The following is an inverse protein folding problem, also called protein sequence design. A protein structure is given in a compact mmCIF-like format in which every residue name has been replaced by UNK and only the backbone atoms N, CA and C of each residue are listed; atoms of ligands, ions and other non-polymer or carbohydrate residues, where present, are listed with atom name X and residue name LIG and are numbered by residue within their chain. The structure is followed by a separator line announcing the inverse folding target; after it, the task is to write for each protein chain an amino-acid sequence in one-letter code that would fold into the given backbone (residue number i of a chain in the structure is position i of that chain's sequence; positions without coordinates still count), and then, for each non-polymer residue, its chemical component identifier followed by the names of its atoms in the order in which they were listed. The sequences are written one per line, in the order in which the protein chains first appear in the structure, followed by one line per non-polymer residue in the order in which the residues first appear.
data_IF_193197992946
#
_entry.id   IF_193197992946
#
_cell.length_a   1.000
_cell.length_b   1.000
_cell.length_c   1.000
_cell.angle_alpha   90.00
_cell.angle_beta   90.00
_cell.angle_gamma   90.00
#
_symmetry.space_group_name_H-M   'P 1'
#
loop_
_entity.id
_entity.type
_entity.pdbx_description
1 polymer ?
#
# COMPACT_ATOMS: atom_id res chain seq x y z
N UNK A 1 -25.25 -21.87 34.64
CA UNK A 1 -25.09 -21.92 33.34
C UNK A 1 -23.87 -20.97 32.92
N UNK A 2 -22.94 -21.16 31.80
CA UNK A 2 -21.89 -20.59 31.36
C UNK A 2 -21.62 -19.19 31.42
N UNK A 3 -20.94 -18.57 31.66
CA UNK A 3 -20.36 -17.43 31.65
C UNK A 3 -19.77 -16.99 30.54
N UNK A 4 -20.77 -16.59 29.56
CA UNK A 4 -20.13 -16.40 27.66
C UNK A 4 -19.35 -14.88 27.65
N UNK A 5 -18.05 -15.10 27.89
CA UNK A 5 -17.29 -13.89 27.62
C UNK A 5 -16.64 -13.26 28.57
N UNK A 6 -15.83 -13.48 29.16
CA UNK A 6 -14.59 -12.63 30.15
C UNK A 6 -13.71 -12.78 29.03
N UNK A 7 -13.57 -12.61 27.91
CA UNK A 7 -12.41 -12.82 26.61
C UNK A 7 -11.53 -13.50 27.17
N UNK A 8 -11.37 -15.21 26.90
CA UNK A 8 -12.57 -16.11 26.52
C UNK A 8 -13.02 -17.65 27.14
N UNK A 9 -12.18 -16.90 28.38
CA UNK A 9 -12.42 -18.30 29.78
C UNK A 9 -10.96 -19.28 29.41
N UNK A 10 -9.71 -18.84 29.17
CA UNK A 10 -8.68 -19.53 29.16
C UNK A 10 -7.81 -19.46 30.86
N UNK A 11 -7.21 -20.62 31.17
CA UNK A 11 -5.96 -20.22 32.39
C UNK A 11 -4.71 -18.87 31.65
N UNK A 12 -4.82 -19.19 30.86
CA UNK A 12 -3.57 -18.34 30.31
C UNK A 12 -3.97 -16.59 29.50
N UNK A 13 -3.27 -15.62 30.17
CA UNK A 13 -3.35 -14.04 29.48
C UNK A 13 -3.09 -14.40 28.19
N UNK A 14 -4.36 -13.43 27.17
CA UNK A 14 -4.39 -13.35 26.10
C UNK A 14 -3.98 -12.46 25.72
N UNK A 15 -2.85 -12.23 24.47
CA UNK A 15 -1.92 -11.24 24.17
C UNK A 15 -2.35 -10.74 22.64
N UNK A 16 -3.38 -11.30 21.40
CA UNK A 16 -3.77 -11.10 20.93
C UNK A 16 -4.82 -11.28 20.05
N UNK A 17 -5.99 -10.63 19.33
CA UNK A 17 -7.01 -10.52 19.07
C UNK A 17 -7.36 -11.94 18.69
N UNK A 18 -6.24 -12.21 17.41
CA UNK A 18 -6.49 -14.17 16.77
C UNK A 18 -6.32 -14.98 18.20
N UNK A 19 -5.86 -14.93 19.50
CA UNK A 19 -6.21 -15.90 20.73
C UNK A 19 -7.73 -15.53 21.07
N UNK A 20 -8.62 -14.97 21.04
CA UNK A 20 -9.71 -14.40 21.41
C UNK A 20 -10.77 -15.78 20.31
N UNK A 21 -12.37 -16.09 21.02
CA UNK A 21 -13.31 -16.66 20.29
C UNK A 21 -13.66 -15.73 19.55
N UNK A 22 -14.25 -15.94 18.19
CA UNK A 22 -14.69 -15.54 16.87
C UNK A 22 -15.91 -14.77 17.51
N UNK A 23 -16.77 -14.84 18.29
CA UNK A 23 -17.52 -14.26 18.37
C UNK A 23 -17.60 -12.50 19.63
N UNK A 24 -16.49 -13.12 20.27
CA UNK A 24 -15.58 -12.14 21.58
C UNK A 24 -15.92 -10.59 21.41
N UNK A 25 -16.78 -9.89 22.10
CA UNK A 25 -17.23 -8.54 22.06
C UNK A 25 -16.43 -7.35 22.10
N UNK A 26 -15.08 -8.30 22.41
CA UNK A 26 -13.65 -7.61 22.06
C UNK A 26 -13.35 -6.63 20.75
N UNK A 27 -13.37 -7.99 19.68
CA UNK A 27 -13.27 -8.06 18.57
C UNK A 27 -13.60 -6.60 18.38
N UNK A 28 -14.94 -6.42 18.13
CA UNK A 28 -15.48 -5.29 17.58
C UNK A 28 -15.54 -4.15 18.61
N UNK A 29 -15.32 -4.37 19.52
CA UNK A 29 -14.72 -2.92 20.55
C UNK A 29 -13.38 -2.88 19.86
N UNK A 30 -12.35 -3.16 19.77
CA UNK A 30 -10.94 -3.17 18.90
C UNK A 30 -11.57 -2.56 17.50
N UNK A 31 -12.05 -3.08 16.84
CA UNK A 31 -12.54 -2.47 15.21
C UNK A 31 -13.07 -1.27 15.56
N UNK A 32 -14.13 -0.69 16.62
CA UNK A 32 -14.95 0.26 16.89
C UNK A 32 -13.66 1.68 17.39
N UNK A 33 -12.52 1.04 18.06
CA UNK A 33 -12.01 1.89 18.76
C UNK A 33 -10.87 2.51 17.63
N UNK A 34 -10.76 1.53 16.75
CA UNK A 34 -9.59 1.61 15.23
C UNK A 34 -10.63 2.54 14.54
N UNK A 35 -11.52 2.81 14.09
CA UNK A 35 -11.85 3.00 13.20
C UNK A 35 -13.04 4.33 13.47
N UNK A 36 -13.12 4.61 14.43
CA UNK A 36 -13.83 5.82 14.96
C UNK A 36 -13.09 6.75 15.75
N UNK A 37 -12.01 5.94 16.14
CA UNK A 37 -11.29 7.26 17.29
C UNK A 37 -9.56 7.31 16.94
N UNK A 38 -9.28 6.50 16.68
CA UNK A 38 -7.48 6.22 16.18
C UNK A 38 -7.27 6.59 15.11
N UNK A 39 -8.27 5.92 13.80
CA UNK A 39 -7.45 6.55 12.24
C UNK A 39 -8.00 8.18 12.55
N UNK A 40 -9.29 8.44 12.38
CA UNK A 40 -9.72 9.89 12.53
C UNK A 40 -8.69 10.57 13.09
N UNK A 41 -8.19 10.20 14.24
CA UNK A 41 -7.51 11.31 14.73
C UNK A 41 -6.09 11.51 13.88
N UNK A 42 -5.45 10.23 13.90
CA UNK A 42 -3.99 10.03 12.95
C UNK A 42 -3.98 10.62 11.77
N UNK A 43 -5.35 10.73 11.11
CA UNK A 43 -5.03 11.55 9.84
C UNK A 43 -5.42 12.80 10.19
N UNK A 44 -6.27 13.66 10.87
CA UNK A 44 -6.48 14.90 11.64
C UNK A 44 -4.81 15.58 11.76
N UNK A 45 -3.95 14.64 12.35
CA UNK A 45 -2.43 15.40 12.71
C UNK A 45 -1.60 15.23 12.16
N UNK A 46 -2.10 14.23 10.83
CA UNK A 46 -1.27 14.28 9.08
C UNK A 46 -1.79 15.57 8.79
N UNK A 47 -2.98 16.04 8.66
CA UNK A 47 -3.17 17.25 7.79
C UNK A 47 -2.38 18.17 8.14
N UNK A 48 -1.59 18.43 9.70
CA UNK A 48 -1.86 19.88 9.97
C UNK A 48 -0.18 19.77 10.79
N UNK A 49 0.67 18.55 10.84
CA UNK A 49 1.89 18.62 11.00
C UNK A 49 2.66 18.23 9.88
N UNK A 50 4.21 18.82 10.29
CA UNK A 50 5.34 18.56 9.53
C UNK A 50 5.05 17.17 9.20
N UNK A 51 6.21 16.41 7.94
CA UNK A 51 6.17 14.80 8.28
C UNK A 51 7.14 14.15 9.71
N UNK A 52 7.80 15.19 10.08
CA UNK A 52 9.33 15.27 11.04
C UNK A 52 8.56 15.20 12.48
N UNK A 53 7.57 16.40 12.45
CA UNK A 53 6.67 16.60 13.67
C UNK A 53 5.43 15.19 13.54
N UNK A 54 5.13 14.84 11.99
CA UNK A 54 3.49 13.34 11.90
C UNK A 54 4.83 12.32 12.73
N UNK A 55 5.85 12.07 12.24
CA UNK A 55 6.85 10.80 12.83
C UNK A 55 7.04 11.23 14.13
N UNK A 56 7.35 11.40 15.01
CA UNK A 56 7.88 11.75 16.02
C UNK A 56 6.05 11.95 17.12
N UNK A 57 4.97 12.38 16.52
CA UNK A 57 3.52 12.09 17.32
C UNK A 57 3.33 10.73 16.94
N UNK A 58 3.55 9.51 15.78
CA UNK A 58 3.41 8.79 15.92
C UNK A 58 4.27 7.31 16.79
N UNK A 59 5.47 8.19 16.61
CA UNK A 59 6.84 7.20 17.67
C UNK A 59 6.37 7.23 19.21
N UNK A 60 5.64 8.51 19.70
CA UNK A 60 4.74 8.89 20.93
C UNK A 60 3.94 7.90 21.19
N UNK A 61 2.92 8.09 20.73
CA UNK A 61 1.88 7.29 20.43
C UNK A 61 2.35 5.83 20.80
N UNK A 62 2.83 5.32 19.78
CA UNK A 62 3.04 3.75 19.71
C UNK A 62 4.30 3.46 21.15
N UNK A 63 5.02 4.23 21.44
CA UNK A 63 5.81 4.25 22.46
C UNK A 63 4.99 3.89 24.11
N UNK A 64 3.79 4.77 23.77
CA UNK A 64 2.62 5.55 24.83
C UNK A 64 1.89 3.77 25.22
N UNK A 65 1.42 3.51 23.94
CA UNK A 65 0.68 2.24 23.91
C UNK A 65 1.27 0.96 24.35
N UNK A 66 3.01 0.87 23.78
CA UNK A 66 3.72 0.23 24.02
C UNK A 66 4.03 -0.19 25.90
N UNK A 67 4.15 1.10 26.47
CA UNK A 67 4.48 1.57 28.07
C UNK A 67 2.96 1.03 28.49
N UNK A 68 2.02 1.40 28.16
CA UNK A 68 0.76 0.82 29.00
C UNK A 68 0.67 -0.88 28.87
N UNK A 69 1.14 -1.74 27.53
CA UNK A 69 0.62 -3.15 27.66
C UNK A 69 2.45 -3.64 28.35
N UNK A 70 2.99 -3.16 28.68
CA UNK A 70 4.34 -3.94 29.78
C UNK A 70 3.87 -3.29 31.34
N UNK A 71 3.40 -1.97 31.57
CA UNK A 71 2.58 -2.23 33.25
C UNK A 71 1.62 -3.22 33.16
N UNK A 72 0.87 -3.64 32.01
CA UNK A 72 -0.58 -4.67 32.07
C UNK A 72 -0.02 -5.95 32.67
N UNK A 73 1.05 -6.34 31.46
CA UNK A 73 1.52 -7.69 31.41
C UNK A 73 2.22 -7.59 32.63
N UNK A 74 3.13 -6.68 33.42
CA UNK A 74 3.44 -6.97 34.38
C UNK A 74 2.58 -7.14 35.85
N UNK A 75 1.05 -6.18 35.75
CA UNK A 75 0.54 -6.51 36.79
C UNK A 75 -0.32 -8.19 36.86
N UNK A 76 -0.27 -8.27 35.66
CA UNK A 76 -0.75 -9.66 35.12
C UNK A 76 0.07 -10.95 35.45
N UNK A 77 1.40 -10.59 36.04
CA UNK A 77 2.13 -11.68 36.34
C UNK A 77 2.44 -11.68 37.33
N UNK A 78 2.03 -10.47 38.34
CA UNK A 78 2.10 -10.13 39.93
C UNK A 78 0.71 -10.87 40.62
N UNK A 79 -0.55 -10.41 39.60
CA UNK A 79 -1.55 -10.48 40.47
C UNK A 79 -2.10 -12.29 39.88
N UNK A 80 -2.20 -13.50 41.19
CA UNK A 80 -2.82 -14.61 40.92
C UNK A 80 -4.15 -14.50 39.86
N UNK A 81 -3.97 -15.83 39.57
CA UNK A 81 -4.74 -16.00 38.17
C UNK A 81 -6.32 -15.93 38.04
N UNK A 82 -6.63 -15.48 39.02
CA UNK A 82 -8.48 -15.32 39.05
C UNK A 82 -8.68 -13.88 39.44
N UNK A 83 -7.90 -12.79 39.74
CA UNK A 83 -8.09 -11.63 39.98
C UNK A 83 -9.76 -10.85 39.49
N UNK A 84 -10.32 -10.34 39.85
CA UNK A 84 -11.55 -9.57 39.02
C UNK A 84 -11.13 -8.47 38.14
N UNK A 85 -9.66 -8.11 37.75
CA UNK A 85 -9.48 -7.12 36.89
C UNK A 85 -8.77 -8.06 35.90
N UNK A 86 -8.45 -8.87 35.62
CA UNK A 86 -7.63 -9.46 34.94
C UNK A 86 -8.38 -9.74 32.93
N UNK A 87 -9.68 -9.59 33.16
CA UNK A 87 -10.58 -9.13 31.91
C UNK A 87 -10.13 -8.21 31.35
N UNK A 88 -10.28 -6.70 32.04
CA UNK A 88 -9.40 -5.58 32.38
C UNK A 88 -8.40 -5.32 31.47
N UNK A 89 -7.42 -6.23 32.25
CA UNK A 89 -5.78 -5.89 32.05
C UNK A 89 -5.71 -6.73 30.12
N UNK A 90 -6.23 -8.00 30.07
CA UNK A 90 -6.47 -8.68 28.80
C UNK A 90 -7.55 -7.47 27.81
N UNK A 91 -8.20 -6.77 28.33
CA UNK A 91 -8.90 -5.71 27.32
C UNK A 91 -7.67 -4.82 26.62
N UNK A 92 -6.96 -4.07 27.94
CA UNK A 92 -6.35 -2.86 27.46
C UNK A 92 -5.22 -3.33 26.80
N UNK A 93 -4.67 -4.80 27.08
CA UNK A 93 -3.14 -5.22 26.22
C UNK A 93 -3.40 -5.42 24.87
N UNK A 94 -4.82 -5.88 24.33
CA UNK A 94 -5.23 -6.11 23.02
C UNK A 94 -5.63 -4.61 22.25
N UNK A 95 -6.50 -4.25 22.82
CA UNK A 95 -6.44 -2.91 22.53
C UNK A 95 -5.58 -1.89 22.14
N UNK A 96 -4.32 -1.90 23.10
CA UNK A 96 -2.81 -1.18 22.62
C UNK A 96 -2.31 -1.78 21.68
N UNK A 97 -2.12 -3.13 21.72
CA UNK A 97 -1.65 -3.70 20.46
C UNK A 97 -2.17 -3.60 18.72
N UNK A 98 -3.81 -3.98 18.98
CA UNK A 98 -4.45 -3.39 18.02
C UNK A 98 -3.99 -1.91 17.32
N UNK A 99 -4.13 -0.74 18.49
CA UNK A 99 -3.57 0.33 18.02
C UNK A 99 -2.28 0.46 17.56
N UNK A 100 -1.01 -0.35 18.14
CA UNK A 100 0.30 -0.42 17.25
C UNK A 100 0.42 -0.83 15.94
N UNK A 101 -0.20 -1.83 15.72
CA UNK A 101 -0.50 -2.17 14.54
C UNK A 101 -1.22 -1.46 13.50
N UNK A 102 -2.11 -0.38 14.02
CA UNK A 102 -2.79 0.59 12.88
C UNK A 102 -1.76 2.03 13.21
N UNK A 103 -1.18 2.17 13.78
CA UNK A 103 -0.43 3.26 13.64
C UNK A 103 0.91 2.98 13.12
N UNK A 104 1.19 1.61 12.86
CA UNK A 104 2.67 1.15 12.29
C UNK A 104 1.93 1.43 10.70
N UNK A 105 0.70 1.39 10.24
CA UNK A 105 0.49 1.63 8.80
C UNK A 105 0.72 3.01 8.30
N UNK A 106 0.59 3.81 9.46
CA UNK A 106 1.15 5.15 9.30
C UNK A 106 2.66 5.54 9.40
N UNK A 107 3.18 4.65 10.36
CA UNK A 107 4.60 5.12 11.10
C UNK A 107 5.38 4.18 9.85
N UNK A 108 5.10 3.18 9.15
CA UNK A 108 5.80 2.83 7.40
C UNK A 108 5.51 3.47 6.43
N UNK A 109 7.00 4.06 5.76
CA UNK A 109 6.33 4.61 4.27
C UNK A 109 5.35 4.03 3.84
N UNK A 110 4.11 4.71 3.52
CA UNK A 110 2.69 4.38 3.26
C UNK A 110 3.09 2.73 2.21
N UNK A 111 2.87 1.97 2.84
CA UNK A 111 3.39 0.63 2.86
C UNK A 111 3.39 0.32 1.50
N UNK A 112 4.73 0.40 0.93
CA UNK A 112 4.83 -0.47 -0.18
C UNK A 112 4.26 -1.38 -0.21
N UNK A 113 3.48 -1.90 -0.35
CA UNK A 113 2.82 -3.49 -0.87
C UNK A 113 3.83 -4.12 -1.39
N UNK A 114 4.45 -4.85 -0.84
CA UNK A 114 5.92 -5.85 -1.62
C UNK A 114 4.89 -6.50 -2.81
N UNK A 115 5.35 -5.13 -3.95
CA UNK A 115 4.27 -4.94 -5.01
C UNK A 115 4.56 -6.31 -6.09
N UNK A 116 4.43 -7.56 -5.63
CA UNK A 116 4.41 -8.90 -6.06
C UNK A 116 3.93 -8.87 -7.25
N UNK A 117 5.13 -8.90 -8.48
CA UNK A 117 4.86 -8.52 -9.62
C UNK A 117 3.98 -9.53 -10.77
N UNK A 118 2.69 -8.94 -10.06
CA UNK A 118 1.78 -9.81 -10.56
C UNK A 118 1.60 -9.60 -12.23
N UNK A 119 2.56 -9.81 -12.94
CA UNK A 119 1.98 -9.73 -14.47
C UNK A 119 3.56 -10.84 -15.15
N UNK A 120 3.10 -11.30 -15.99
CA UNK A 120 3.89 -11.78 -17.10
C UNK A 120 4.18 -10.92 -18.02
N UNK A 121 5.62 -10.62 -18.73
CA UNK A 121 5.89 -10.14 -19.57
C UNK A 121 6.22 -10.85 -21.21
N UNK A 122 4.83 -11.18 -22.08
CA UNK A 122 4.67 -11.28 -22.72
C UNK A 122 5.14 -10.70 -23.98
N UNK A 123 5.10 -9.14 -24.10
CA UNK A 123 5.54 -8.32 -24.63
C UNK A 123 7.05 -8.10 -25.64
N UNK A 124 7.51 -8.74 -24.70
CA UNK A 124 9.16 -8.80 -25.15
C UNK A 124 9.95 -9.27 -23.90
N UNK A 125 11.63 -9.37 -24.45
CA UNK A 125 12.43 -10.36 -23.29
C UNK A 125 12.96 -9.32 -22.23
N UNK A 126 12.06 -8.20 -22.27
CA UNK A 126 12.91 -7.55 -20.70
C UNK A 126 12.21 -8.13 -19.54
N UNK A 127 13.14 -8.18 -18.58
CA UNK A 127 12.75 -8.88 -16.87
C UNK A 127 11.46 -8.20 -16.59
N UNK A 128 10.16 -8.72 -15.43
CA UNK A 128 9.27 -8.12 -15.42
C UNK A 128 9.57 -7.16 -14.30
N UNK A 129 10.64 -7.52 -13.26
CA UNK A 129 11.69 -6.50 -12.36
C UNK A 129 11.79 -4.98 -13.42
N UNK A 130 12.87 -5.11 -14.51
CA UNK A 130 13.42 -4.24 -15.34
C UNK A 130 12.06 -3.01 -15.65
N UNK A 131 11.23 -4.22 -16.47
CA UNK A 131 9.48 -3.20 -16.77
C UNK A 131 8.87 -2.54 -15.80
N UNK A 132 8.32 -3.45 -14.79
CA UNK A 132 7.94 -2.50 -13.62
C UNK A 132 8.60 -1.06 -12.57
N UNK A 133 10.31 -1.39 -12.66
CA UNK A 133 10.93 -0.24 -12.24
C UNK A 133 11.04 0.77 -13.24
N UNK A 134 11.24 0.53 -14.18
CA UNK A 134 10.78 1.68 -15.76
C UNK A 134 9.71 2.54 -15.41
N UNK A 135 8.63 1.69 -15.12
CA UNK A 135 7.39 2.58 -15.40
C UNK A 135 6.99 3.12 -14.04
N UNK A 136 7.30 2.36 -13.10
CA UNK A 136 6.86 2.94 -11.39
C UNK A 136 7.96 4.26 -11.13
N UNK A 137 9.23 4.24 -11.60
CA UNK A 137 9.81 5.79 -11.75
C UNK A 137 9.12 6.97 -13.05
N UNK A 138 9.07 6.31 -14.08
CA UNK A 138 8.19 7.31 -15.05
C UNK A 138 6.53 7.59 -15.03
N UNK A 139 6.26 7.09 -14.51
CA UNK A 139 4.66 7.24 -14.20
C UNK A 139 3.98 7.25 -12.64
N UNK A 140 4.12 6.05 -11.71
CA UNK A 140 3.77 6.15 -10.25
C UNK A 140 4.54 7.40 -9.55
N UNK A 141 5.72 7.25 -9.57
CA UNK A 141 6.71 8.31 -8.64
C UNK A 141 6.60 9.66 -8.58
N UNK A 142 6.15 9.76 -10.00
CA UNK A 142 6.33 11.16 -10.71
C UNK A 142 4.69 11.86 -10.75
N UNK A 143 3.55 10.48 -9.99
CA UNK A 143 2.45 11.15 -10.07
C UNK A 143 1.35 11.03 -11.67
N UNK A 144 1.82 10.32 -12.17
CA UNK A 144 1.13 10.16 -13.60
C UNK A 144 -0.03 9.09 -13.46
N UNK A 145 0.04 8.38 -12.63
CA UNK A 145 -0.66 7.17 -12.47
C UNK A 145 -0.75 6.88 -10.96
N UNK A 146 -1.77 6.09 -10.04
CA UNK A 146 -1.90 5.30 -9.19
C UNK A 146 -1.40 3.80 -9.31
N UNK A 147 -1.16 3.34 -8.14
CA UNK A 147 -0.64 2.33 -8.45
C UNK A 147 -1.51 1.03 -8.77
N UNK A 148 -2.44 1.35 -8.59
CA UNK A 148 -3.35 -0.12 -9.57
C UNK A 148 -3.68 0.54 -10.85
N UNK A 149 -3.77 1.73 -11.14
CA UNK A 149 -3.61 2.04 -12.74
C UNK A 149 -2.09 1.46 -13.39
N UNK A 150 -1.36 1.53 -12.83
CA UNK A 150 -0.25 1.26 -13.40
C UNK A 150 -0.12 -0.51 -13.30
N UNK A 151 -0.63 -1.19 -12.50
CA UNK A 151 -1.17 -2.31 -12.67
C UNK A 151 -1.56 -2.84 -13.84
N UNK A 152 -3.18 -1.88 -14.01
CA UNK A 152 -3.77 -2.04 -14.81
C UNK A 152 -2.75 -1.73 -16.57
N UNK A 153 -2.22 -1.04 -16.49
CA UNK A 153 -1.73 -0.46 -17.33
C UNK A 153 -0.38 -2.18 -18.07
N UNK A 154 0.20 -2.41 -17.01
CA UNK A 154 1.65 -3.74 -16.78
C UNK A 154 0.81 -4.42 -17.15
N UNK A 155 -0.53 -5.20 -17.04
CA UNK A 155 -1.36 -6.47 -17.07
C UNK A 155 -1.76 -6.21 -18.82
N UNK A 156 -2.26 -4.83 -18.99
CA UNK A 156 -3.39 -4.90 -20.17
C UNK A 156 -1.62 -4.27 -21.62
N UNK A 157 -0.72 -4.06 -21.14
CA UNK A 157 0.06 -3.97 -22.56
C UNK A 157 1.03 -5.11 -22.58
N UNK A 158 1.84 -6.13 -21.24
CA UNK A 158 2.74 -6.95 -21.16
C UNK A 158 2.40 -7.86 -21.31
N UNK A 159 1.15 -8.33 -20.41
CA UNK A 159 0.62 -10.06 -20.05
C UNK A 159 -0.11 -10.04 -21.35
N UNK A 160 -1.63 -9.36 -21.59
CA UNK A 160 -3.01 -9.72 -22.18
C UNK A 160 -2.39 -9.46 -23.43
N UNK A 161 -1.87 -7.69 -23.89
CA UNK A 161 -1.77 -7.41 -25.16
C UNK A 161 -2.76 -7.10 -25.81
N UNK A 162 -3.66 -6.40 -24.84
CA UNK A 162 -5.30 -5.84 -25.05
C UNK A 162 -5.10 -4.61 -24.64
N UNK A 163 -5.79 -3.67 -25.11
CA UNK A 163 -5.99 -2.20 -24.46
C UNK A 163 -7.24 -2.42 -23.02
N UNK A 164 -6.73 -1.61 -22.12
CA UNK A 164 -7.79 -1.73 -20.65
C UNK A 164 -8.84 -0.54 -21.64
N UNK A 165 -10.38 -1.17 -20.91
CA UNK A 165 -11.23 -0.53 -21.05
C UNK A 165 -12.00 -0.36 -19.50
N UNK A 166 -12.44 1.26 -19.58
CA UNK A 166 -11.34 2.33 -20.29
C UNK A 166 -10.39 2.30 -20.27
N UNK A 167 -9.69 3.21 -21.02
CA UNK A 167 -8.58 3.66 -21.33
C UNK A 167 -7.75 4.40 -20.54
N UNK A 168 -6.58 4.26 -20.17
CA UNK A 168 -6.05 5.46 -18.74
C UNK A 168 -5.92 6.97 -18.78
N UNK A 169 -5.80 7.60 -18.00
CA UNK A 169 -5.94 8.96 -18.04
C UNK A 169 -4.58 9.72 -17.47
N UNK A 170 -3.50 10.08 -18.05
CA UNK A 170 -2.43 10.33 -17.34
C UNK A 170 -3.02 11.74 -16.27
N UNK A 171 -2.68 11.55 -14.84
CA UNK A 171 -2.68 12.79 -14.26
C UNK A 171 -1.68 13.93 -13.86
N UNK A 172 -2.42 14.99 -13.28
CA UNK A 172 -1.50 16.11 -13.49
C UNK A 172 -0.87 16.83 -14.29
N UNK A 173 -1.57 16.84 -15.50
CA UNK A 173 -1.53 17.37 -16.30
C UNK A 173 0.07 17.59 -17.22
N UNK A 174 0.46 16.66 -17.31
CA UNK A 174 2.55 17.00 -17.79
C UNK A 174 2.44 17.58 -18.88
N UNK A 175 3.30 18.42 -19.29
CA UNK A 175 3.45 18.30 -21.21
C UNK A 175 3.85 16.74 -21.91
N UNK A 176 3.03 16.64 -22.85
CA UNK A 176 2.94 15.56 -23.65
C UNK A 176 4.85 15.03 -23.67
N UNK A 177 5.84 16.01 -24.06
CA UNK A 177 7.02 15.26 -24.28
C UNK A 177 7.75 14.60 -23.13
N UNK A 178 6.96 14.94 -22.00
CA UNK A 178 7.53 14.12 -21.02
C UNK A 178 7.09 12.85 -20.71
N UNK A 179 5.75 12.62 -20.76
CA UNK A 179 5.26 11.08 -21.05
C UNK A 179 5.53 10.22 -22.38
N UNK A 180 5.27 10.79 -23.27
CA UNK A 180 6.16 10.11 -24.40
C UNK A 180 8.12 9.82 -24.30
N UNK A 181 8.76 10.88 -23.68
CA UNK A 181 10.30 10.32 -23.03
C UNK A 181 9.85 9.08 -22.28
N UNK A 182 9.44 9.11 -21.36
CA UNK A 182 9.22 7.62 -20.32
C UNK A 182 8.95 6.62 -21.46
N UNK A 183 8.16 5.97 -22.32
CA UNK A 183 7.89 4.93 -23.21
C UNK A 183 8.92 5.00 -24.20
N UNK A 184 9.54 6.22 -24.87
CA UNK A 184 10.66 6.23 -25.93
C UNK A 184 12.41 5.56 -25.12
N UNK A 185 12.59 5.86 -23.89
CA UNK A 185 13.66 5.70 -23.49
C UNK A 185 13.33 3.49 -22.52
N UNK A 186 12.28 3.40 -22.72
CA UNK A 186 11.88 1.86 -22.68
C UNK A 186 12.14 1.67 -23.87
N UNK A 187 12.28 2.00 -25.15
CA UNK A 187 12.01 1.53 -25.93
C UNK A 187 13.82 1.61 -26.77
N UNK A 188 14.15 2.83 -26.04
CA UNK A 188 15.78 3.18 -26.19
C UNK A 188 16.57 1.86 -25.62
N UNK A 189 16.83 2.18 -24.52
CA UNK A 189 17.68 1.99 -23.67
C UNK A 189 17.40 0.84 -22.49
N UNK A 190 16.05 0.09 -22.09
CA UNK A 190 15.79 -1.34 -21.44
C UNK A 190 15.84 -2.28 -23.35
N UNK A 191 14.71 -1.93 -24.00
CA UNK A 191 14.38 -2.87 -24.88
C UNK A 191 15.89 -3.34 -26.13
N UNK A 192 16.26 -1.04 -26.21
CA UNK A 192 17.78 -1.60 -27.39
C UNK A 192 17.10 -1.42 -28.71
N UNK A 193 16.11 -0.42 -28.81
CA UNK A 193 15.88 -0.48 -30.18
C UNK A 193 15.54 -1.18 -31.16
N UNK A 194 14.79 -2.44 -30.74
CA UNK A 194 14.40 -3.87 -31.57
C UNK A 194 13.82 -3.36 -32.86
N UNK A 195 14.86 -3.77 -34.24
CA UNK A 195 14.44 -3.24 -35.32
C UNK A 195 13.34 -3.72 -35.91
N UNK A 196 12.81 -2.28 -36.72
CA UNK A 196 11.62 -2.81 -37.15
C UNK A 196 9.90 -2.86 -36.00
N UNK A 197 10.05 -3.19 -34.43
CA UNK A 197 9.27 -2.90 -33.77
C UNK A 197 8.44 -1.22 -33.53
N UNK A 198 9.45 -0.37 -33.67
CA UNK A 198 8.95 0.74 -33.05
C UNK A 198 7.31 1.22 -32.81
N UNK A 199 6.83 1.13 -33.63
CA UNK A 199 5.07 1.08 -33.62
C UNK A 199 4.39 0.22 -32.60
N UNK A 200 5.36 -1.03 -32.16
CA UNK A 200 4.49 -1.99 -31.03
C UNK A 200 4.80 -0.77 -30.05
N UNK A 201 5.97 -0.66 -29.54
CA UNK A 201 6.91 0.36 -28.45
C UNK A 201 6.14 1.39 -28.35
N UNK A 202 5.61 2.32 -30.05
CA UNK A 202 4.51 3.29 -29.21
C UNK A 202 3.10 3.15 -28.69
N UNK A 203 2.73 1.97 -29.48
CA UNK A 203 1.56 1.28 -28.76
C UNK A 203 1.53 1.24 -27.76
N UNK A 204 2.45 0.98 -26.68
CA UNK A 204 2.37 0.74 -25.35
C UNK A 204 1.22 2.24 -24.73
N UNK A 205 1.95 3.38 -25.29
CA UNK A 205 1.10 4.34 -24.73
C UNK A 205 0.13 4.67 -25.52
N UNK A 206 0.10 4.50 -26.86
CA UNK A 206 -1.26 5.21 -27.67
C UNK A 206 -2.28 4.49 -27.56
N UNK A 207 -1.76 2.87 -27.17
CA UNK A 207 -3.37 2.04 -27.82
C UNK A 207 -3.67 1.97 -25.70
N UNK A 208 -2.94 2.26 -24.82
CA UNK A 208 -3.21 2.08 -23.22
C UNK A 208 -4.01 3.26 -22.49
N UNK A 209 -3.27 4.57 -23.34
CA UNK A 209 -3.65 6.24 -22.56
C UNK A 209 -4.81 7.00 -24.00
N UNK A 210 -5.67 7.90 -22.97
CA UNK A 210 -6.55 8.35 -23.34
C UNK A 210 -5.83 9.85 -24.10
N UNK A 211 -6.08 10.26 -25.46
CA UNK A 211 -5.15 11.49 -25.74
C UNK A 211 -3.78 11.45 -26.50
N UNK A 212 -3.53 10.18 -26.33
CA UNK A 212 -2.37 9.62 -27.08
C UNK A 212 -2.36 9.01 -28.24
N UNK A 213 -1.76 9.47 -29.27
CA UNK A 213 -1.93 8.46 -30.81
C UNK A 213 -0.88 7.87 -31.47
N UNK A 214 -1.15 6.59 -31.25
CA UNK A 214 0.68 5.75 -31.76
C UNK A 214 1.07 5.68 -33.33
N UNK A 215 0.13 6.93 -34.13
CA UNK A 215 1.41 6.61 -35.59
C UNK A 215 2.06 8.11 -35.41
N UNK A 216 1.90 9.03 -34.70
CA UNK A 216 2.07 10.42 -33.85
C UNK A 216 3.39 9.83 -33.28
N UNK A 217 3.33 9.11 -32.22
CA UNK A 217 4.02 8.73 -30.98
C UNK A 217 5.30 8.01 -31.94
N UNK A 218 5.04 6.93 -32.69
CA UNK A 218 5.81 6.50 -33.23
C UNK A 218 6.78 7.05 -34.21
N UNK A 219 6.30 8.30 -35.33
CA UNK A 219 6.92 9.13 -36.09
C UNK A 219 7.58 9.93 -35.14
N UNK A 220 7.61 10.29 -33.81
CA UNK A 220 8.18 11.13 -33.18
C UNK A 220 9.32 9.91 -32.62
N UNK A 221 9.17 8.82 -32.48
CA UNK A 221 10.67 7.94 -32.00
C UNK A 221 11.26 7.74 -33.02
N UNK A 222 10.97 7.98 -34.16
CA UNK A 222 12.08 8.02 -35.52
C UNK A 222 13.03 9.26 -35.56
N UNK A 223 12.65 10.36 -34.86
CA UNK A 223 13.45 11.75 -34.74
C UNK A 223 14.18 11.87 -33.65
N UNK A 224 15.15 12.38 -33.53
CA UNK A 224 15.97 12.19 -32.35
C UNK A 224 15.82 13.66 -31.53
N UNK A 225 14.48 13.35 -30.81
CA UNK A 225 13.98 14.61 -30.18
C UNK A 225 14.06 14.56 -28.43
N UNK A 226 14.27 13.42 -28.01
CA UNK A 226 14.23 13.51 -26.39
C UNK A 226 15.66 12.59 -25.78
#
# INVERSE_FOLDING_TARGET
MMHKYPYCASTDFKNDITELCEKCPLIDKAKVLIDKQIEPQVKQQQEILTKEQFQDYLNNEIESAQNAMKRVKLLDLQNNNGDNFRCNRIEVYILNKERIKKLNEFNSPPIQKVHRIDFTNNFDEISVEQVYDHFKEGLLETNYLTSDELNIFLKSAFELKEPPTPLLTIKNSPPKNKIMKVFYEYYRDLAAKPHGRQKEYAGLLGNNFQGYDTDNISSNFSKTVY
#
